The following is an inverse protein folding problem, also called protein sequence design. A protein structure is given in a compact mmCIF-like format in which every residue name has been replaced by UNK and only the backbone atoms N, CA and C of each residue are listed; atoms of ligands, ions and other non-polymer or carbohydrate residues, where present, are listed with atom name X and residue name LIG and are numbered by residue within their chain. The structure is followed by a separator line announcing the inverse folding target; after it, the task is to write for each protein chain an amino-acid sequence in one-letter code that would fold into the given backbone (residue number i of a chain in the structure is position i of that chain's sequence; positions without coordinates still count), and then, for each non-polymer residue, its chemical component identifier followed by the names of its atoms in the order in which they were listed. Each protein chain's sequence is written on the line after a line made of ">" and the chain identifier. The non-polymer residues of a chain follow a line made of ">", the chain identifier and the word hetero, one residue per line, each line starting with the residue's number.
data_IF_128430970642
#
_entry.id   IF_128430970642
#
_cell.length_a   1.000
_cell.length_b   1.000
_cell.length_c   1.000
_cell.angle_alpha   90.00
_cell.angle_beta   90.00
_cell.angle_gamma   90.00
#
_symmetry.space_group_name_H-M   'P 1'
#
loop_
_entity.id
_entity.type
_entity.pdbx_description
1 polymer ?
#
# COMPACT_ATOMS: atom_id res chain seq x y z
N UNK A 1 20.29 -1.62 -43.66
CA UNK A 1 20.56 -1.25 -42.15
C UNK A 1 20.27 -1.92 -40.81
N UNK A 2 19.06 -2.42 -40.80
CA UNK A 2 18.47 -3.07 -39.94
C UNK A 2 18.41 -4.33 -39.12
N UNK A 3 18.84 -4.90 -40.06
CA UNK A 3 18.89 -6.08 -40.06
C UNK A 3 20.31 -6.70 -38.71
N UNK A 4 21.36 -5.76 -39.97
CA UNK A 4 22.93 -5.52 -39.11
C UNK A 4 22.94 -5.42 -37.68
N UNK A 5 22.24 -4.30 -37.37
CA UNK A 5 21.92 -4.00 -35.77
C UNK A 5 21.56 -5.32 -34.73
N UNK A 6 20.71 -6.32 -35.59
CA UNK A 6 20.22 -7.24 -34.36
C UNK A 6 21.30 -8.10 -34.52
N UNK A 7 22.06 -8.70 -35.33
CA UNK A 7 22.95 -9.62 -35.42
C UNK A 7 24.26 -8.55 -34.37
N UNK A 8 24.65 -7.65 -34.66
CA UNK A 8 25.56 -7.17 -33.46
C UNK A 8 25.21 -7.22 -32.01
N UNK A 9 23.46 -6.80 -31.49
CA UNK A 9 23.18 -7.13 -30.63
C UNK A 9 23.16 -8.46 -29.83
N UNK A 10 22.67 -9.38 -30.60
CA UNK A 10 22.34 -10.73 -30.28
C UNK A 10 23.89 -11.39 -29.72
N UNK A 11 25.14 -10.54 -30.80
CA UNK A 11 26.65 -11.20 -30.47
C UNK A 11 27.09 -10.72 -29.15
N UNK A 12 26.62 -9.44 -29.32
CA UNK A 12 26.92 -8.55 -27.64
C UNK A 12 26.25 -9.33 -26.44
N UNK A 13 24.87 -9.62 -26.77
CA UNK A 13 24.40 -10.32 -25.59
C UNK A 13 25.06 -11.46 -25.31
N UNK A 14 25.43 -12.47 -26.33
CA UNK A 14 26.30 -13.68 -25.90
C UNK A 14 27.40 -13.88 -25.46
N UNK A 15 28.13 -12.39 -25.52
CA UNK A 15 29.79 -12.30 -25.35
C UNK A 15 29.53 -12.31 -23.51
N UNK A 16 28.81 -10.88 -23.22
CA UNK A 16 27.93 -10.77 -21.79
C UNK A 16 27.70 -11.79 -21.10
N UNK A 17 26.72 -13.21 -21.74
CA UNK A 17 26.25 -14.36 -21.29
C UNK A 17 27.74 -15.34 -20.55
N UNK A 18 28.64 -15.04 -21.75
CA UNK A 18 30.01 -16.07 -21.81
C UNK A 18 31.00 -15.36 -20.46
N UNK A 19 31.22 -14.03 -20.63
CA UNK A 19 32.26 -13.37 -19.31
C UNK A 19 31.16 -13.73 -18.07
N UNK A 20 30.05 -13.81 -17.73
CA UNK A 20 29.21 -14.02 -16.46
C UNK A 20 29.61 -15.29 -16.20
N UNK A 21 29.72 -16.62 -17.08
CA UNK A 21 29.76 -17.96 -16.97
C UNK A 21 30.99 -17.71 -17.04
N UNK A 22 32.19 -17.47 -17.16
CA UNK A 22 33.56 -17.42 -16.83
C UNK A 22 33.76 -16.45 -15.41
N UNK A 23 33.49 -15.91 -15.40
CA UNK A 23 33.28 -14.85 -13.55
C UNK A 23 33.13 -16.08 -12.53
N UNK A 24 31.87 -16.74 -13.35
CA UNK A 24 31.16 -18.04 -11.97
C UNK A 24 32.20 -19.08 -12.08
N UNK A 25 32.82 -19.44 -12.76
CA UNK A 25 33.40 -20.75 -13.00
C UNK A 25 34.95 -20.38 -12.19
N UNK A 26 35.45 -19.13 -12.58
CA UNK A 26 36.84 -18.42 -11.29
C UNK A 26 36.27 -18.12 -10.02
N UNK A 27 35.25 -17.28 -9.58
CA UNK A 27 34.64 -17.25 -8.05
C UNK A 27 33.37 -17.83 -8.04
N UNK A 28 33.01 -18.95 -7.32
CA UNK A 28 31.88 -19.59 -7.09
C UNK A 28 31.56 -18.99 -6.24
N UNK A 29 32.25 -18.93 -4.80
CA UNK A 29 31.77 -17.88 -3.84
C UNK A 29 30.85 -16.75 -3.76
N UNK A 30 30.82 -15.86 -5.10
CA UNK A 30 29.78 -14.78 -5.10
C UNK A 30 28.40 -15.27 -5.53
N UNK A 31 27.97 -16.40 -5.18
CA UNK A 31 26.48 -16.68 -5.78
C UNK A 31 26.04 -17.66 -4.34
N UNK A 32 26.81 -17.60 -3.09
CA UNK A 32 26.54 -18.68 -1.44
C UNK A 32 25.96 -16.75 -1.08
N UNK A 33 24.88 -16.76 -1.13
CA UNK A 33 24.27 -15.75 -0.06
C UNK A 33 24.56 -16.39 1.29
N UNK A 34 24.90 -16.03 2.60
CA UNK A 34 25.46 -16.73 3.83
C UNK A 34 24.11 -16.62 4.38
N UNK A 35 22.96 -17.34 4.67
CA UNK A 35 21.90 -17.47 5.46
C UNK A 35 22.40 -18.16 6.79
N UNK A 36 22.53 -17.29 7.91
CA UNK A 36 23.19 -17.57 9.15
C UNK A 36 22.33 -18.75 8.95
N UNK A 37 22.84 -20.06 9.96
CA UNK A 37 22.33 -21.66 10.20
C UNK A 37 22.27 -20.88 11.85
N UNK A 38 20.39 -20.81 11.86
CA UNK A 38 19.94 -21.19 13.37
C UNK A 38 20.35 -21.96 13.94
N UNK A 39 21.15 -21.96 14.96
CA UNK A 39 21.26 -23.34 15.91
C UNK A 39 19.74 -23.21 16.49
N UNK A 40 19.44 -24.39 16.66
CA UNK A 40 18.35 -25.38 17.43
C UNK A 40 18.58 -25.34 18.77
N UNK A 41 18.07 -24.31 19.74
CA UNK A 41 18.11 -24.14 21.33
C UNK A 41 16.98 -24.73 21.95
N UNK A 42 17.93 -25.90 22.41
CA UNK A 42 17.17 -27.09 22.89
C UNK A 42 16.28 -26.60 23.92
N UNK A 43 14.92 -27.40 23.82
CA UNK A 43 14.00 -26.80 25.57
C UNK A 43 14.62 -26.58 26.78
N UNK A 44 14.55 -25.57 27.23
CA UNK A 44 14.68 -25.68 28.99
C UNK A 44 13.41 -25.31 29.69
N UNK A 45 12.77 -26.02 30.97
CA UNK A 45 11.78 -25.91 31.48
C UNK A 45 11.50 -24.73 32.15
N UNK A 46 10.34 -24.36 32.01
CA UNK A 46 9.33 -23.39 32.73
C UNK A 46 9.56 -23.50 34.54
N UNK A 47 10.50 -22.79 35.24
CA UNK A 47 10.48 -22.21 36.29
C UNK A 47 9.28 -21.24 36.62
N UNK A 48 8.15 -21.44 37.44
CA UNK A 48 7.38 -20.23 37.62
C UNK A 48 8.82 -18.87 39.19
N UNK A 49 8.57 -17.68 38.34
CA UNK A 49 9.12 -16.98 39.46
C UNK A 49 7.96 -15.86 39.79
N UNK A 50 8.08 -16.37 40.95
CA UNK A 50 7.22 -15.24 42.61
C UNK A 50 8.03 -14.11 42.37
N UNK A 51 7.14 -13.36 42.43
CA UNK A 51 7.77 -11.37 43.27
C UNK A 51 8.15 -11.18 43.54
N UNK A 52 8.61 -9.39 43.00
CA UNK A 52 9.92 -8.76 43.99
C UNK A 52 11.20 -8.87 43.64
N UNK A 53 11.79 -7.74 43.24
CA UNK A 53 12.46 -6.94 43.54
C UNK A 53 12.64 -5.90 42.77
N UNK A 54 12.94 -4.36 43.22
CA UNK A 54 12.83 -3.36 42.78
C UNK A 54 14.66 -3.06 42.17
N UNK A 55 14.89 -2.98 40.83
CA UNK A 55 16.18 -2.24 40.47
C UNK A 55 15.74 -1.10 39.88
N UNK A 56 16.72 0.23 40.69
CA UNK A 56 16.85 1.59 40.11
C UNK A 56 17.87 1.39 38.95
N UNK A 57 17.74 2.06 37.71
CA UNK A 57 18.04 2.05 36.86
C UNK A 57 18.64 3.78 36.21
N UNK A 58 19.30 3.94 36.49
CA UNK A 58 19.57 5.55 36.29
C UNK A 58 19.29 5.93 34.72
N UNK A 59 19.03 7.31 34.81
CA UNK A 59 18.68 7.86 33.37
C UNK A 59 19.77 8.00 32.61
N UNK A 60 19.36 8.04 31.02
CA UNK A 60 20.15 8.91 29.94
C UNK A 60 18.90 8.01 28.72
N UNK A 61 18.33 8.89 27.93
CA UNK A 61 18.17 8.54 26.58
C UNK A 61 16.65 8.29 26.38
N UNK A 62 15.66 8.99 27.42
CA UNK A 62 13.92 8.65 26.38
C UNK A 62 14.00 9.26 25.09
N UNK A 63 13.64 8.06 24.38
CA UNK A 63 13.12 7.95 23.13
C UNK A 63 11.17 7.33 23.97
N UNK A 64 10.90 8.69 23.32
CA UNK A 64 8.99 8.78 23.35
C UNK A 64 8.71 6.87 22.80
N UNK A 65 9.11 5.83 23.58
CA UNK A 65 8.26 4.72 22.96
C UNK A 65 6.55 5.36 23.22
N UNK A 66 6.07 5.60 22.03
CA UNK A 66 4.31 5.60 22.11
C UNK A 66 3.91 4.29 22.44
N UNK A 67 3.93 3.69 23.60
CA UNK A 67 2.94 2.17 24.30
C UNK A 67 1.88 2.36 23.49
N UNK A 68 1.52 1.84 22.39
CA UNK A 68 0.45 1.47 21.90
C UNK A 68 -0.27 0.52 22.68
N UNK A 69 -1.14 0.49 23.29
CA UNK A 69 -1.46 -0.70 24.33
C UNK A 69 -1.88 -1.92 23.66
N UNK A 70 -1.36 -2.61 23.43
CA UNK A 70 -1.60 -3.93 23.11
C UNK A 70 -3.27 -4.46 23.30
N UNK A 71 -4.13 -3.96 24.87
CA UNK A 71 -5.11 -4.44 24.79
C UNK A 71 -6.07 -3.47 23.80
N UNK A 72 -5.31 -1.94 23.03
CA UNK A 72 -6.46 -1.68 21.70
C UNK A 72 -6.22 -2.57 20.33
N UNK A 73 -5.02 -3.03 20.72
CA UNK A 73 -4.96 -3.92 19.44
C UNK A 73 -5.62 -5.12 19.33
N UNK A 74 -5.84 -5.83 20.43
CA UNK A 74 -6.39 -7.04 20.42
C UNK A 74 -8.14 -6.95 20.33
N UNK A 75 -8.51 -5.65 21.22
CA UNK A 75 -9.93 -5.68 20.50
C UNK A 75 -10.40 -5.18 19.04
N UNK A 76 -9.36 -4.62 18.82
CA UNK A 76 -9.82 -4.16 16.98
C UNK A 76 -9.83 -5.74 16.23
N UNK A 77 -9.08 -6.47 16.67
CA UNK A 77 -9.01 -7.94 16.23
C UNK A 77 -9.69 -8.90 16.41
N UNK A 78 -10.76 -8.76 18.34
CA UNK A 78 -11.88 -9.62 18.41
C UNK A 78 -12.98 -9.00 18.08
N UNK A 79 -13.50 -8.02 17.52
CA UNK A 79 -15.03 -7.51 16.98
C UNK A 79 -14.73 -7.31 15.76
N UNK A 80 -13.78 -8.27 14.97
CA UNK A 80 -14.64 -8.22 13.30
C UNK A 80 -15.50 -9.11 13.34
N UNK A 81 -16.98 -8.89 12.70
CA UNK A 81 -17.90 -9.64 12.69
C UNK A 81 -17.32 -11.11 11.46
N UNK A 82 -17.52 -12.38 12.22
CA UNK A 82 -17.63 -13.04 11.52
C UNK A 82 -18.59 -13.17 9.93
N UNK A 83 -17.67 -13.43 8.77
CA UNK A 83 -17.83 -13.29 7.71
C UNK A 83 -19.47 -14.26 7.26
N UNK A 84 -20.29 -14.13 7.29
CA UNK A 84 -21.31 -15.40 6.77
C UNK A 84 -21.53 -15.57 5.29
N UNK A 85 -21.01 -16.48 4.92
CA UNK A 85 -20.56 -17.68 4.25
C UNK A 85 -22.05 -18.09 3.63
N UNK A 86 -22.93 -18.17 4.50
CA UNK A 86 -24.79 -19.08 3.87
C UNK A 86 -25.17 -18.44 3.03
N UNK A 87 -25.15 -17.39 3.16
CA UNK A 87 -25.96 -16.70 2.08
C UNK A 87 -25.11 -15.89 0.93
N UNK A 88 -25.51 -15.69 -0.48
CA UNK A 88 -24.52 -14.71 -1.27
C UNK A 88 -25.30 -13.85 -1.12
N UNK A 89 -24.48 -12.57 -0.83
CA UNK A 89 -24.49 -11.21 -1.01
C UNK A 89 -24.87 -10.63 -2.21
N UNK A 90 -25.97 -9.93 -2.20
CA UNK A 90 -26.22 -8.84 -3.84
C UNK A 90 -24.80 -7.68 -3.80
N UNK A 91 -24.56 -7.47 -5.06
CA UNK A 91 -23.99 -6.16 -5.32
C UNK A 91 -25.03 -4.89 -5.24
N UNK A 92 -25.24 -4.07 -4.76
CA UNK A 92 -25.95 -2.99 -4.03
C UNK A 92 -25.13 -1.69 -4.98
N UNK A 93 -23.84 -1.48 -5.25
CA UNK A 93 -23.11 -0.17 -5.25
C UNK A 93 -23.51 0.80 -5.06
N UNK A 94 -23.70 1.64 -5.93
CA UNK A 94 -24.23 3.72 -5.10
C UNK A 94 -24.88 4.10 -6.51
N UNK A 95 -25.96 4.59 -6.00
CA UNK A 95 -26.61 5.49 -6.69
C UNK A 95 -25.80 6.34 -7.96
N UNK A 96 -25.11 7.13 -7.25
CA UNK A 96 -24.66 8.44 -7.83
C UNK A 96 -23.23 8.21 -7.33
N UNK A 97 -21.93 8.18 -8.05
CA UNK A 97 -20.49 8.29 -7.81
C UNK A 97 -20.42 9.75 -7.05
N UNK A 98 -20.77 10.68 -8.01
CA UNK A 98 -20.49 12.29 -7.58
C UNK A 98 -21.29 12.48 -6.45
N UNK A 99 -22.59 12.17 -6.15
CA UNK A 99 -23.18 12.32 -4.68
C UNK A 99 -22.63 11.59 -3.79
N UNK A 100 -22.27 10.42 -3.60
CA UNK A 100 -21.61 9.35 -3.15
C UNK A 100 -20.10 9.68 -2.83
N UNK A 101 -19.85 10.41 -3.36
CA UNK A 101 -18.12 11.03 -3.10
C UNK A 101 -17.55 12.40 -3.62
N UNK A 102 -18.34 13.14 -3.09
CA UNK A 102 -18.15 14.73 -3.47
C UNK A 102 -17.12 15.39 -2.85
N UNK A 103 -16.69 15.10 -2.14
CA UNK A 103 -16.11 15.56 -1.39
C UNK A 103 -14.37 16.42 -1.77
N UNK A 104 -14.56 17.51 -2.43
CA UNK A 104 -13.94 18.78 -3.44
C UNK A 104 -12.54 19.00 -2.25
N UNK A 105 -11.40 19.90 -3.29
CA UNK A 105 -10.38 20.14 -2.49
C UNK A 105 -10.77 21.10 -1.26
N UNK A 106 -11.45 21.74 -1.39
CA UNK A 106 -11.33 22.61 -0.30
C UNK A 106 -11.93 21.91 1.18
N UNK A 107 -12.49 20.73 1.71
CA UNK A 107 -12.42 19.84 2.63
C UNK A 107 -11.14 18.95 2.75
N UNK A 108 -10.82 18.31 1.85
CA UNK A 108 -9.44 17.44 1.62
C UNK A 108 -7.92 18.05 1.93
N UNK A 109 -7.95 19.18 1.60
CA UNK A 109 -6.68 19.80 1.57
C UNK A 109 -6.42 20.57 3.15
N UNK A 110 -7.76 21.12 3.63
CA UNK A 110 -6.74 21.18 5.30
C UNK A 110 -7.30 20.55 6.24
N UNK A 111 -7.74 19.26 5.75
CA UNK A 111 -7.46 17.65 6.50
C UNK A 111 -5.94 17.37 6.09
N UNK A 112 -5.76 17.05 5.10
CA UNK A 112 -4.38 16.88 4.99
C UNK A 112 -3.61 17.17 5.28
N UNK A 113 -3.16 19.14 5.59
CA UNK A 113 -2.42 19.52 6.65
C UNK A 113 -2.35 19.47 7.54
N UNK A 114 -3.74 19.18 8.02
CA UNK A 114 -3.58 18.55 9.71
C UNK A 114 -3.05 17.30 10.21
N UNK A 115 -3.38 16.20 9.65
CA UNK A 115 -3.04 15.11 9.72
C UNK A 115 -2.12 14.62 9.30
N UNK A 116 -1.31 15.08 8.17
CA UNK A 116 -0.04 14.96 7.53
C UNK A 116 1.66 15.40 7.91
N UNK A 117 2.18 14.97 7.49
CA UNK A 117 3.85 15.41 7.54
C UNK A 117 3.68 16.85 6.68
N UNK A 118 4.65 17.36 7.22
CA UNK A 118 5.04 18.68 7.02
C UNK A 118 5.38 17.95 4.98
N UNK A 119 5.08 19.13 4.11
CA UNK A 119 5.58 18.75 2.49
C UNK A 119 7.01 18.54 2.48
N UNK A 120 7.41 17.35 2.03
CA UNK A 120 8.87 16.76 1.40
C UNK A 120 9.60 17.74 0.38
N UNK A 121 10.48 18.03 0.14
CA UNK A 121 11.23 18.52 -1.03
C UNK A 121 11.32 18.16 -2.25
N UNK A 122 12.11 16.83 -1.59
CA UNK A 122 12.31 14.99 -2.54
C UNK A 122 12.70 14.21 -2.13
N UNK A 123 12.87 12.82 -2.45
CA UNK A 123 12.98 11.70 -2.01
C UNK A 123 13.88 11.44 -0.99
N UNK A 124 14.93 12.05 -0.84
CA UNK A 124 16.12 12.20 0.03
C UNK A 124 15.21 12.55 1.87
N UNK A 125 14.90 13.95 1.30
CA UNK A 125 14.24 14.08 2.59
C UNK A 125 13.24 13.47 3.25
N UNK A 126 12.25 12.45 1.81
CA UNK A 126 11.11 11.82 2.93
C UNK A 126 11.29 10.16 3.17
N UNK A 127 13.41 9.74 2.67
CA UNK A 127 13.65 8.81 3.26
C UNK A 127 13.96 9.04 5.10
N UNK A 128 14.37 10.60 5.25
CA UNK A 128 15.26 11.29 6.61
C UNK A 128 14.17 10.40 7.46
N UNK A 129 12.38 11.24 7.29
CA UNK A 129 11.36 10.92 7.65
C UNK A 129 10.40 9.63 7.83
N UNK A 130 11.14 8.49 7.50
CA UNK A 130 10.87 7.33 7.98
C UNK A 130 9.88 7.09 9.41
N UNK A 131 10.41 7.77 10.22
CA UNK A 131 10.28 7.58 11.61
C UNK A 131 8.52 8.05 12.07
N UNK A 132 8.23 9.29 10.55
CA UNK A 132 6.72 9.60 10.70
C UNK A 132 5.87 8.95 9.86
N UNK A 133 6.78 8.08 8.80
CA UNK A 133 6.02 7.87 7.35
C UNK A 133 6.01 6.43 7.48
N UNK A 134 4.70 5.65 7.33
CA UNK A 134 4.82 3.75 6.85
C UNK A 134 4.94 3.40 5.50
N UNK A 135 5.65 2.83 5.34
CA UNK A 135 5.97 2.18 3.93
C UNK A 135 5.22 1.19 3.43
N UNK A 136 4.62 1.51 2.57
CA UNK A 136 3.12 0.56 2.06
C UNK A 136 3.36 -0.07 0.31
N UNK A 137 4.74 -0.05 0.13
CA UNK A 137 4.85 -0.73 -0.92
C UNK A 137 4.79 -2.33 -1.65
N UNK A 138 4.49 -3.02 0.20
CA UNK A 138 4.06 -4.02 -0.16
C UNK A 138 3.28 -4.48 1.00
N UNK A 139 1.75 -4.97 0.17
CA UNK A 139 0.64 -5.60 1.21
C UNK A 139 0.38 -6.74 0.49
N UNK A 140 -0.82 -7.59 1.25
CA UNK A 140 -1.75 -8.80 0.85
C UNK A 140 -2.83 -7.97 0.17
N UNK A 141 -3.79 -6.89 0.90
CA UNK A 141 -4.88 -6.48 0.44
C UNK A 141 -4.84 -5.75 -0.91
N UNK A 142 -4.08 -5.23 -1.49
CA UNK A 142 -3.92 -4.22 -2.32
C UNK A 142 -2.69 -3.96 -3.51
N UNK A 143 -2.43 -3.93 -4.75
CA UNK A 143 -1.09 -3.45 -5.37
C UNK A 143 -0.67 -2.08 -5.76
N UNK A 144 0.62 -1.89 -5.41
CA UNK A 144 0.74 -0.62 -5.74
C UNK A 144 1.09 -0.59 -7.79
N UNK A 145 0.66 0.45 -8.47
CA UNK A 145 0.75 0.72 -9.79
C UNK A 145 2.22 0.46 -10.18
N UNK A 146 2.82 -0.41 -11.43
CA UNK A 146 3.90 -0.53 -11.26
C UNK A 146 4.47 0.87 -11.99
N UNK A 147 3.35 1.58 -12.77
CA UNK A 147 3.82 2.59 -13.25
C UNK A 147 4.16 4.04 -12.67
N UNK A 148 3.75 3.71 -11.13
CA UNK A 148 4.49 4.38 -10.11
C UNK A 148 5.55 5.25 -10.40
N UNK A 149 5.70 6.39 -10.88
CA UNK A 149 7.21 6.93 -10.84
C UNK A 149 6.85 8.27 -10.36
N UNK A 150 5.84 9.02 -10.05
CA UNK A 150 5.57 10.68 -9.45
C UNK A 150 4.99 10.55 -7.83
N UNK A 151 5.23 9.67 -7.22
CA UNK A 151 4.62 9.29 -5.77
C UNK A 151 5.90 7.98 -5.35
N UNK A 152 5.99 8.11 -3.95
CA UNK A 152 7.34 7.27 -3.45
C UNK A 152 6.21 6.26 -2.40
N UNK A 153 6.51 5.11 -2.05
CA UNK A 153 5.72 4.15 -1.45
C UNK A 153 5.19 4.66 0.09
N UNK A 154 5.07 5.99 0.76
CA UNK A 154 4.97 6.53 2.07
C UNK A 154 3.46 6.95 2.08
N UNK A 155 3.07 6.97 3.19
CA UNK A 155 1.83 7.39 4.25
C UNK A 155 1.93 7.47 5.54
N UNK A 156 1.71 8.49 6.10
CA UNK A 156 1.31 8.65 7.36
C UNK A 156 0.42 7.02 7.63
N UNK A 157 1.15 6.86 9.22
CA UNK A 157 0.51 5.25 9.68
C UNK A 157 -0.96 5.37 9.41
N UNK A 158 -2.00 6.52 9.79
CA UNK A 158 -3.30 6.88 9.68
C UNK A 158 -3.93 6.38 8.60
N UNK A 159 -3.29 6.95 7.57
CA UNK A 159 -3.65 6.77 5.78
C UNK A 159 -3.36 5.35 5.47
N UNK A 160 -1.73 4.66 6.20
CA UNK A 160 -1.98 3.10 5.59
C UNK A 160 -2.52 2.47 5.91
N UNK A 161 -2.93 2.42 7.34
CA UNK A 161 -4.37 1.53 8.07
C UNK A 161 -5.42 1.64 7.11
N UNK A 162 -6.17 2.97 7.03
CA UNK A 162 -6.84 3.00 6.14
C UNK A 162 -6.52 2.61 4.66
N UNK A 163 -5.62 2.19 4.22
CA UNK A 163 -5.60 1.68 2.82
C UNK A 163 -5.73 0.33 2.75
N UNK A 164 -5.17 -0.38 3.70
CA UNK A 164 -5.30 -1.77 4.23
C UNK A 164 -6.76 -2.19 4.97
N UNK A 165 -7.42 -1.24 5.75
CA UNK A 165 -9.19 -1.55 5.85
C UNK A 165 -9.34 -1.74 4.50
N UNK A 166 -9.82 -0.69 3.68
CA UNK A 166 -10.36 -0.85 2.54
C UNK A 166 -10.15 -1.78 1.50
N UNK A 167 -8.82 -2.40 1.31
CA UNK A 167 -8.08 -2.87 0.73
C UNK A 167 -8.78 -4.69 0.86
N UNK A 168 -8.63 -4.52 2.73
CA UNK A 168 -8.87 -5.84 3.01
C UNK A 168 -10.82 -6.39 3.32
N UNK A 169 -11.40 -4.72 3.78
CA UNK A 169 -12.78 -5.16 3.50
C UNK A 169 -13.69 -5.28 1.88
N UNK A 170 -12.83 -4.79 0.60
CA UNK A 170 -12.60 -4.90 -0.50
C UNK A 170 -12.57 -6.35 -0.94
N UNK A 171 -11.97 -7.25 -0.48
CA UNK A 171 -11.68 -8.62 -0.51
C UNK A 171 -12.71 -9.30 0.01
N UNK A 172 -12.83 -9.18 1.25
CA UNK A 172 -14.05 -9.76 2.21
C UNK A 172 -15.54 -9.84 1.48
N UNK A 173 -15.40 -8.30 0.81
CA UNK A 173 -17.12 -7.86 -0.03
C UNK A 173 -17.32 -9.04 -1.40
N UNK A 174 -15.59 -9.27 -1.68
CA UNK A 174 -15.98 -10.06 -2.32
C UNK A 174 -16.11 -11.54 -2.60
N UNK A 175 -15.73 -11.79 -1.43
CA UNK A 175 -15.86 -13.60 -0.64
C UNK A 175 -17.08 -13.73 -0.35
N UNK A 176 -18.03 -12.66 -0.15
CA UNK A 176 -19.34 -12.72 0.56
C UNK A 176 -20.18 -12.77 -1.10
N UNK A 177 -19.92 -12.06 -1.49
CA UNK A 177 -20.65 -12.08 -2.57
C UNK A 177 -20.45 -13.14 -3.70
N UNK A 178 -19.23 -14.42 -3.83
CA UNK A 178 -18.71 -15.02 -4.53
C UNK A 178 -18.14 -14.75 -5.20
N UNK A 179 -17.32 -13.36 -5.75
CA UNK A 179 -17.02 -13.28 -6.82
C UNK A 179 -15.30 -13.34 -6.44
N UNK A 180 -14.49 -14.07 -7.51
CA UNK A 180 -13.50 -14.00 -7.72
C UNK A 180 -12.01 -13.14 -7.02
N UNK A 181 -11.29 -13.51 -6.25
CA UNK A 181 -10.80 -12.19 -5.56
C UNK A 181 -9.70 -11.42 -6.60
N UNK A 182 -10.03 -10.16 -6.27
CA UNK A 182 -9.12 -9.03 -6.86
C UNK A 182 -8.79 -7.84 -5.80
N UNK A 183 -7.68 -7.44 -6.00
CA UNK A 183 -6.76 -6.29 -5.27
C UNK A 183 -7.06 -5.28 -6.03
N UNK A 184 -7.69 -4.17 -4.72
CA UNK A 184 -7.20 -2.89 -5.22
C UNK A 184 -6.08 -2.46 -6.17
N UNK A 185 -5.89 -1.45 -6.88
CA UNK A 185 -4.72 -0.63 -7.47
C UNK A 185 -4.27 0.37 -7.02
N UNK A 186 -3.35 0.84 -6.30
CA UNK A 186 -3.09 2.02 -6.09
C UNK A 186 -2.15 3.04 -6.73
N UNK A 187 -3.01 4.17 -7.52
CA UNK A 187 -1.79 5.10 -8.11
C UNK A 187 -1.51 6.24 -7.69
N UNK A 188 -1.68 6.51 -6.78
CA UNK A 188 -0.77 7.73 -6.11
C UNK A 188 -0.73 7.39 -4.36
N UNK A 189 0.19 8.03 -3.93
CA UNK A 189 0.43 8.08 -2.42
C UNK A 189 1.41 8.98 -2.67
N UNK A 190 1.94 9.50 -1.58
CA UNK A 190 2.87 10.56 -1.45
C UNK A 190 3.51 11.17 -2.49
N UNK A 191 3.60 12.57 -2.33
CA UNK A 191 4.07 13.28 -3.87
C UNK A 191 5.04 13.91 -2.76
N UNK A 192 6.63 14.63 -3.68
CA UNK A 192 7.47 15.46 -3.14
C UNK A 192 7.12 16.60 -3.84
N UNK A 193 7.61 17.86 -3.63
CA UNK A 193 7.49 18.83 -4.41
C UNK A 193 7.85 18.93 -5.47
N UNK A 194 9.24 18.26 -5.56
CA UNK A 194 9.51 17.93 -7.31
C UNK A 194 8.30 17.08 -7.96
N UNK A 195 8.12 16.17 -7.54
CA UNK A 195 6.91 15.18 -8.11
C UNK A 195 5.84 16.22 -8.36
N UNK A 196 5.16 17.19 -7.58
CA UNK A 196 4.45 17.87 -7.93
C UNK A 196 4.96 19.00 -9.09
N UNK A 197 6.13 19.64 -8.63
CA UNK A 197 6.73 20.52 -9.90
C UNK A 197 6.50 19.94 -11.55
N UNK A 198 7.19 18.56 -11.36
CA UNK A 198 7.03 17.37 -12.79
C UNK A 198 6.05 17.29 -13.64
N UNK A 199 4.85 17.00 -12.44
CA UNK A 199 3.51 16.77 -12.89
C UNK A 199 2.85 17.92 -13.34
N UNK A 200 3.10 18.87 -12.68
CA UNK A 200 2.29 20.44 -13.79
C UNK A 200 2.96 20.97 -14.77
N UNK A 201 4.44 20.45 -15.02
CA UNK A 201 5.22 20.78 -16.01
C UNK A 201 4.49 19.99 -17.87
N UNK A 202 3.81 19.15 -17.26
CA UNK A 202 3.76 17.72 -18.33
C UNK A 202 1.54 18.66 -18.36
N UNK A 203 1.25 18.68 -17.13
CA UNK A 203 -0.17 19.07 -16.50
C UNK A 203 -0.46 20.01 -16.11
N UNK A 204 -0.89 21.10 -16.93
CA UNK A 204 -0.84 22.10 -16.43
C UNK A 204 -2.12 22.53 -15.17
N UNK A 205 -3.36 21.41 -15.43
CA UNK A 205 -4.38 21.38 -14.23
C UNK A 205 -4.13 20.70 -13.28
N UNK A 206 -2.91 19.92 -12.57
CA UNK A 206 -2.37 19.78 -11.93
C UNK A 206 -2.16 21.23 -10.80
N UNK A 207 -2.85 20.43 -9.46
CA UNK A 207 -2.91 21.66 -8.68
C UNK A 207 -1.90 21.92 -7.75
N UNK A 208 -1.37 22.94 -7.84
CA UNK A 208 -0.20 23.19 -6.70
C UNK A 208 -0.08 22.87 -4.96
N UNK A 209 -1.78 23.04 -4.57
CA UNK A 209 -1.78 22.60 -3.39
C UNK A 209 -2.47 20.62 -3.53
N UNK A 210 -1.71 20.08 -3.66
CA UNK A 210 -2.17 18.28 -4.05
C UNK A 210 -1.73 18.15 -2.54
N UNK A 211 -2.78 17.21 -2.09
CA UNK A 211 -3.12 16.85 -0.78
C UNK A 211 -1.97 15.96 -0.43
N UNK A 212 -1.52 14.70 -1.52
CA UNK A 212 -0.20 13.59 -1.39
C UNK A 212 0.74 14.62 -0.73
N UNK A 213 1.05 15.83 -0.80
CA UNK A 213 2.30 16.13 -0.34
C UNK A 213 2.36 15.77 0.96
N UNK A 214 1.60 15.66 1.97
CA UNK A 214 0.99 15.55 3.46
C UNK A 214 1.46 14.02 3.48
N UNK A 215 1.72 13.35 2.73
CA UNK A 215 0.99 11.53 3.03
C UNK A 215 -0.18 11.31 3.75
N UNK A 216 -0.90 12.08 3.94
CA UNK A 216 -2.41 11.59 4.12
C UNK A 216 -3.42 10.81 3.14
N UNK A 217 -2.94 10.79 1.75
CA UNK A 217 -4.04 10.65 0.74
C UNK A 217 -3.26 9.90 -0.27
N UNK A 218 -4.06 9.28 -0.88
CA UNK A 218 -3.76 8.22 -1.51
C UNK A 218 -5.03 7.84 -2.52
N UNK A 219 -4.52 7.58 -4.17
CA UNK A 219 -5.62 6.76 -5.09
C UNK A 219 -5.42 5.74 -5.36
N UNK A 220 -6.92 4.83 -5.69
CA UNK A 220 -7.16 3.95 -6.17
C UNK A 220 -8.05 3.69 -7.25
N UNK A 221 -7.32 3.12 -8.23
CA UNK A 221 -8.08 2.98 -9.40
C UNK A 221 -9.37 1.94 -9.84
N UNK A 222 -10.12 2.85 -10.26
CA UNK A 222 -11.81 2.00 -10.57
C UNK A 222 -11.89 1.06 -11.73
N UNK A 223 -11.00 1.45 -12.58
CA UNK A 223 -10.94 0.71 -13.91
C UNK A 223 -9.64 -0.33 -13.78
N UNK A 224 -8.97 -0.36 -13.02
CA UNK A 224 -8.11 -1.90 -13.02
C UNK A 224 -7.98 -2.33 -11.10
N UNK A 225 -8.26 -4.01 -11.89
CA UNK A 225 -7.73 -4.09 -10.86
C UNK A 225 -6.57 -5.61 -10.70
N UNK A 226 -5.87 -6.19 -9.64
CA UNK A 226 -5.41 -7.51 -9.88
C UNK A 226 -6.09 -8.77 -9.78
N UNK A 227 -5.95 -9.40 -10.69
CA UNK A 227 -6.77 -10.95 -10.32
C UNK A 227 -5.82 -11.57 -9.34
N UNK A 228 -6.35 -12.13 -8.09
CA UNK A 228 -5.90 -13.12 -7.18
C UNK A 228 -5.77 -14.50 -7.88
N UNK A 229 -4.73 -15.29 -7.86
CA UNK A 229 -4.44 -16.62 -8.64
C UNK A 229 -3.64 -17.42 -7.58
N UNK A 230 -3.80 -18.39 -6.67
CA UNK A 230 -3.27 -19.38 -6.12
C UNK A 230 -2.09 -19.86 -7.28
N UNK A 231 -0.76 -19.28 -6.47
CA UNK A 231 0.28 -20.47 -7.26
C UNK A 231 0.36 -21.23 -8.04
N UNK A 232 -0.32 -22.43 -7.49
CA UNK A 232 -0.60 -23.58 -7.80
C UNK A 232 -1.87 -24.33 -8.67
N UNK A 233 -2.50 -22.97 -8.63
CA UNK A 233 -4.21 -23.00 -9.23
C UNK A 233 -4.07 -22.81 -11.11
N UNK A 234 -5.33 -22.99 -11.88
CA UNK A 234 -5.09 -22.43 -13.18
C UNK A 234 -5.72 -21.04 -12.52
N UNK A 235 -5.06 -19.62 -13.73
CA UNK A 235 -5.43 -18.49 -13.46
C UNK A 235 -6.68 -18.27 -13.17
N UNK A 236 -7.16 -17.57 -11.79
CA UNK A 236 -8.36 -17.45 -11.83
C UNK A 236 -9.19 -16.30 -12.79
N UNK A 237 -10.65 -16.75 -13.17
CA UNK A 237 -11.05 -15.63 -14.33
C UNK A 237 -11.10 -14.24 -13.83
N UNK A 238 -10.68 -13.31 -14.55
CA UNK A 238 -10.90 -12.09 -14.34
C UNK A 238 -12.42 -11.32 -14.28
N UNK A 239 -12.52 -10.17 -13.70
CA UNK A 239 -14.16 -9.92 -13.34
C UNK A 239 -13.67 -8.41 -14.07
N UNK A 240 -15.33 -7.93 -14.81
CA UNK A 240 -14.87 -6.80 -15.35
C UNK A 240 -14.82 -5.67 -13.99
N UNK A 241 -14.48 -4.73 -14.90
CA UNK A 241 -13.70 -3.59 -13.72
C UNK A 241 -15.20 -3.19 -13.07
N UNK A 242 -15.93 -2.67 -14.19
CA UNK A 242 -17.44 -2.23 -13.72
C UNK A 242 -18.10 -2.69 -12.27
N UNK A 243 -18.60 -4.13 -12.24
CA UNK A 243 -18.52 -5.22 -11.30
C UNK A 243 -17.95 -4.79 -10.06
N UNK A 244 -16.12 -4.88 -10.49
CA UNK A 244 -15.59 -4.83 -9.12
C UNK A 244 -15.55 -3.24 -8.84
N UNK A 245 -15.77 -2.38 -9.61
CA UNK A 245 -16.30 -0.51 -9.17
C UNK A 245 -17.43 -0.62 -8.32
N UNK A 246 -18.33 -1.53 -8.22
CA UNK A 246 -19.45 -1.50 -7.30
C UNK A 246 -19.54 -1.65 -6.27
N UNK A 247 -18.61 -3.08 -6.32
CA UNK A 247 -18.30 -4.00 -5.06
C UNK A 247 -17.25 -2.27 -4.15
N UNK A 248 -16.49 -1.80 -4.55
CA UNK A 248 -15.63 -1.36 -4.12
C UNK A 248 -16.43 -0.02 -3.67
N UNK A 249 -17.23 0.72 -4.42
CA UNK A 249 -17.87 1.81 -4.02
C UNK A 249 -19.04 1.44 -2.79
N UNK A 250 -19.26 0.34 -2.71
CA UNK A 250 -19.82 -0.01 -1.09
C UNK A 250 -18.75 0.15 -0.16
N UNK A 251 -17.63 -0.45 -0.29
CA UNK A 251 -16.78 -0.35 0.80
C UNK A 251 -16.25 1.40 1.21
N UNK A 252 -16.36 1.58 -0.20
CA UNK A 252 -16.10 3.36 -0.05
C UNK A 252 -16.99 4.19 0.63
N UNK A 253 -18.10 4.20 0.08
CA UNK A 253 -19.23 4.99 0.71
C UNK A 253 -19.22 4.46 2.48
N UNK A 254 -19.24 3.17 2.78
CA UNK A 254 -19.25 2.59 3.92
C UNK A 254 -17.96 3.69 5.04
N UNK A 255 -16.71 3.26 4.67
CA UNK A 255 -15.68 4.38 5.00
C UNK A 255 -15.61 5.51 5.55
N UNK A 256 -16.36 6.19 4.67
CA UNK A 256 -16.77 7.29 4.09
C UNK A 256 -17.76 8.05 5.44
N UNK A 257 -19.13 7.39 5.10
CA UNK A 257 -19.65 7.35 6.06
C UNK A 257 -19.47 7.26 7.63
N UNK A 258 -18.59 6.29 7.94
CA UNK A 258 -17.56 6.01 9.35
C UNK A 258 -17.02 7.20 9.69
N UNK A 259 -17.10 7.88 8.89
CA UNK A 259 -15.86 9.34 9.27
C UNK A 259 -14.16 9.51 9.23
N UNK A 260 -13.80 7.76 8.45
CA UNK A 260 -12.71 7.77 8.36
C UNK A 260 -11.57 8.77 7.37
N UNK A 261 -12.79 8.94 6.29
CA UNK A 261 -11.67 9.91 5.32
C UNK A 261 -13.29 10.38 4.26
N UNK A 262 -12.52 11.86 3.83
CA UNK A 262 -12.87 12.47 2.55
C UNK A 262 -12.45 11.33 1.41
N UNK A 263 -13.72 11.32 0.00
CA UNK A 263 -12.96 10.53 -1.17
C UNK A 263 -14.10 11.75 -2.29
N UNK A 264 -13.18 11.72 -3.26
CA UNK A 264 -13.68 12.47 -4.54
C UNK A 264 -13.62 11.35 -5.51
N UNK A 265 -14.65 11.31 -6.19
CA UNK A 265 -14.62 10.28 -7.64
C UNK A 265 -13.65 11.12 -8.87
N UNK A 266 -12.79 11.13 -9.27
CA UNK A 266 -12.37 11.72 -10.04
C UNK A 266 -11.88 10.98 -11.74
N UNK A 267 -12.96 11.63 -12.19
CA UNK A 267 -13.61 11.04 -13.41
C UNK A 267 -12.19 10.84 -14.11
N UNK A 268 -12.14 12.10 -14.41
CA UNK A 268 -10.33 11.97 -15.87
C UNK A 268 -9.09 11.28 -15.60
N UNK A 269 -8.88 11.18 -14.26
CA UNK A 269 -8.08 10.27 -13.93
C UNK A 269 -8.24 8.53 -13.56
N UNK A 270 -9.54 8.61 -13.84
CA UNK A 270 -9.92 7.10 -13.74
C UNK A 270 -9.52 6.31 -12.12
N UNK A 271 -9.79 7.29 -11.08
CA UNK A 271 -9.44 6.81 -9.66
C UNK A 271 -10.27 7.62 -8.58
N UNK A 272 -10.62 6.87 -7.45
CA UNK A 272 -10.84 7.58 -6.50
C UNK A 272 -9.75 8.54 -5.67
N UNK A 273 -9.93 9.78 -5.60
CA UNK A 273 -8.98 10.28 -4.69
C UNK A 273 -9.10 10.32 -3.05
N UNK A 274 -8.46 9.70 -1.90
CA UNK A 274 -8.89 9.50 -0.50
C UNK A 274 -7.90 10.14 0.13
N UNK A 275 -8.52 11.32 1.04
CA UNK A 275 -7.93 11.60 2.35
C UNK A 275 -8.36 11.55 3.73
N UNK A 276 -7.54 10.80 4.34
CA UNK A 276 -7.95 10.55 5.84
C UNK A 276 -8.01 11.70 6.94
N UNK A 277 -9.22 11.46 7.64
CA UNK A 277 -9.52 12.35 8.84
C UNK A 277 -8.84 12.60 9.72
#
# INVERSE_FOLDING_TARGET
>A
MKILRKDLFIKSIIAIVAVLFLVRLCWPKVTESSVPETDVLAEAPVESLTAADSVVVDSACSVPTVAVRRSELLTLSTMQPRLDFSTRHRIRGVHSYQQSFPDVQDVQFPAAKANGVPSVEDRAEAELRKSELLFVGMNPYYMMDAGMNRSIPYLVPKAGHLLQHIGRRFLDSLAVKGIPLHKIIVTSVLRTEDDVRRLRRINGNASEQSCHRFGTTFDISYNRYHTVSPPDEPARRAVRSDSLKYVLCEVLRDVRIEGLCYIKYEVKQGCFHITVR
#
